data_IF_848750299403
#
_entry.id   IF_848750299403
#
_cell.length_a   1.000
_cell.length_b   1.000
_cell.length_c   1.000
_cell.angle_alpha   90.00
_cell.angle_beta   90.00
_cell.angle_gamma   90.00
#
_symmetry.space_group_name_H-M   'P 1'
#
loop_
_entity.id
_entity.type
_entity.pdbx_description
1 polymer ?
#
# COMPACT_ATOMS: atom_id res chain seq x y z
N UNK A 1 23.93 -13.49 -2.12
CA UNK A 1 22.55 -13.27 -2.58
C UNK A 1 21.63 -13.64 -0.89
N UNK A 2 20.78 -12.98 -0.85
CA UNK A 2 19.60 -12.97 -0.14
C UNK A 2 19.31 -14.45 0.67
N UNK A 3 19.20 -15.71 -0.36
CA UNK A 3 18.76 -16.69 -0.08
C UNK A 3 19.92 -17.57 0.30
N UNK A 4 20.86 -17.05 0.17
CA UNK A 4 22.07 -17.89 1.28
C UNK A 4 22.11 -17.55 2.36
N UNK A 5 22.30 -16.48 2.67
CA UNK A 5 22.61 -16.28 3.85
C UNK A 5 21.46 -16.28 4.57
N UNK A 6 20.02 -16.38 4.22
CA UNK A 6 18.64 -16.77 4.82
C UNK A 6 18.38 -18.29 5.22
N UNK A 7 19.33 -19.15 4.19
CA UNK A 7 18.72 -20.24 4.75
C UNK A 7 18.57 -21.23 5.68
N UNK A 8 17.60 -21.26 5.79
CA UNK A 8 17.30 -22.31 7.91
C UNK A 8 16.81 -23.76 6.29
N UNK A 9 17.24 -24.99 7.50
CA UNK A 9 17.30 -26.84 7.07
C UNK A 9 15.49 -26.70 7.43
N UNK A 10 15.20 -27.47 6.09
CA UNK A 10 13.81 -27.73 5.79
C UNK A 10 12.96 -26.43 5.41
N UNK A 11 13.56 -25.87 5.04
CA UNK A 11 11.99 -24.22 4.77
C UNK A 11 12.51 -24.19 3.33
N UNK A 12 11.04 -23.91 2.80
CA UNK A 12 11.10 -23.89 1.39
C UNK A 12 11.89 -22.45 0.58
N UNK A 13 12.63 -22.21 -0.66
CA UNK A 13 12.76 -21.16 -0.83
C UNK A 13 11.88 -19.60 -1.64
N UNK A 14 10.45 -20.25 -0.96
CA UNK A 14 9.61 -19.00 -1.11
C UNK A 14 9.43 -18.91 0.46
N UNK A 15 9.61 -19.04 1.77
CA UNK A 15 9.09 -18.36 2.60
C UNK A 15 9.57 -16.88 3.15
N UNK A 16 10.20 -16.26 2.37
CA UNK A 16 10.82 -14.96 1.84
C UNK A 16 10.15 -14.27 0.85
N UNK A 17 9.35 -14.75 0.03
CA UNK A 17 8.66 -14.44 -1.06
C UNK A 17 7.81 -13.49 -0.70
N UNK A 18 7.01 -13.32 0.71
CA UNK A 18 6.19 -12.65 1.38
C UNK A 18 6.41 -11.46 1.93
N UNK A 19 8.09 -11.07 1.89
CA UNK A 19 8.66 -10.26 1.90
C UNK A 19 9.64 -9.56 0.99
N UNK A 20 9.68 -9.87 -0.23
CA UNK A 20 10.42 -9.22 -1.42
C UNK A 20 8.84 -8.88 -2.03
N UNK A 21 9.00 -7.11 -2.03
CA UNK A 21 8.60 -6.26 -3.16
C UNK A 21 9.04 -5.79 -3.94
N UNK A 22 8.56 -5.61 -5.35
CA UNK A 22 9.22 -4.70 -5.83
C UNK A 22 8.40 -3.76 -6.51
N UNK A 23 9.05 -2.35 -6.46
CA UNK A 23 8.46 -0.99 -6.67
C UNK A 23 10.06 -0.32 -6.77
N UNK A 24 9.38 0.84 -6.63
CA UNK A 24 10.61 2.61 -6.35
C UNK A 24 10.48 2.53 -5.32
N UNK A 25 11.23 2.38 -4.99
CA UNK A 25 11.60 3.04 -3.21
C UNK A 25 11.70 4.32 -2.60
N UNK A 26 11.47 5.35 -3.81
CA UNK A 26 12.13 6.64 -3.40
C UNK A 26 10.96 7.94 -3.78
N UNK A 27 9.85 7.37 -4.35
CA UNK A 27 8.58 8.14 -5.07
C UNK A 27 7.20 7.89 -4.54
N UNK A 28 7.01 6.94 -3.64
CA UNK A 28 5.63 6.45 -3.37
C UNK A 28 4.71 7.38 -2.28
N UNK A 29 3.43 7.80 -2.49
CA UNK A 29 3.20 8.58 -1.32
C UNK A 29 2.71 8.04 0.31
N UNK A 30 3.22 8.58 0.69
CA UNK A 30 2.37 7.94 2.32
C UNK A 30 0.77 8.31 2.29
N UNK A 31 0.07 7.46 3.03
CA UNK A 31 -1.00 7.31 3.44
C UNK A 31 -1.95 8.66 3.42
N UNK A 32 -1.23 9.95 4.25
CA UNK A 32 -1.21 11.29 4.46
C UNK A 32 -1.70 11.96 3.33
N UNK A 33 -0.73 11.60 2.49
CA UNK A 33 -0.71 12.39 1.04
C UNK A 33 -1.75 12.28 -0.09
N UNK A 34 -2.48 11.09 0.15
CA UNK A 34 -3.92 10.61 -0.48
C UNK A 34 -5.12 11.15 -0.14
N UNK A 35 -4.71 12.10 1.07
CA UNK A 35 -5.97 12.79 1.03
C UNK A 35 -6.18 14.58 1.06
N UNK A 36 -4.93 14.61 0.15
CA UNK A 36 -4.56 15.81 -0.77
C UNK A 36 -4.85 15.12 -2.16
N UNK A 37 -5.10 16.41 -2.77
CA UNK A 37 -4.78 16.36 -4.60
C UNK A 37 -3.79 16.72 -5.29
N UNK A 38 -3.40 15.16 -5.40
CA UNK A 38 -1.98 15.34 -6.14
C UNK A 38 -1.91 16.31 -7.22
N UNK A 39 -2.12 17.31 -7.83
CA UNK A 39 -1.66 17.93 -8.50
C UNK A 39 -1.87 19.47 -7.98
N UNK A 40 -3.19 20.17 -7.43
CA UNK A 40 -3.11 21.13 -7.03
C UNK A 40 -3.00 21.05 -5.46
N UNK A 41 -2.61 19.98 -4.48
CA UNK A 41 -2.07 20.18 -3.22
C UNK A 41 -2.97 20.41 -2.39
N UNK A 42 -4.28 20.66 -2.63
CA UNK A 42 -5.63 21.05 -2.33
C UNK A 42 -5.77 19.97 -0.95
N UNK A 43 -6.65 19.80 0.29
CA UNK A 43 -7.23 19.38 0.66
C UNK A 43 -8.33 17.96 0.52
N UNK A 44 -8.85 16.87 -0.04
CA UNK A 44 -9.81 16.63 -0.10
C UNK A 44 -10.78 16.84 0.85
N UNK A 45 -12.62 16.71 0.68
CA UNK A 45 -13.32 17.31 1.33
C UNK A 45 -13.13 16.38 2.86
N UNK A 46 -13.56 16.74 3.88
CA UNK A 46 -13.50 15.90 5.21
C UNK A 46 -14.21 15.20 5.81
N UNK A 47 -15.06 15.21 4.84
CA UNK A 47 -15.99 14.11 5.10
C UNK A 47 -15.58 12.58 4.17
N UNK A 48 -15.13 13.19 3.26
CA UNK A 48 -14.36 11.72 2.36
C UNK A 48 -13.20 11.27 2.98
N UNK A 49 -12.29 12.48 3.92
CA UNK A 49 -11.16 12.08 4.36
C UNK A 49 -11.56 11.52 5.31
N UNK A 50 -12.27 11.27 6.42
CA UNK A 50 -13.06 10.87 7.26
C UNK A 50 -13.63 9.78 7.36
N UNK A 51 -14.43 9.42 6.32
CA UNK A 51 -14.61 7.56 5.45
C UNK A 51 -13.51 7.23 4.72
N UNK A 52 -12.79 7.36 4.44
CA UNK A 52 -11.41 6.80 3.57
C UNK A 52 -10.49 6.56 5.07
N UNK A 53 -10.62 7.30 5.94
CA UNK A 53 -9.42 7.00 7.05
C UNK A 53 -10.22 5.54 8.15
N UNK A 54 -11.59 6.14 8.65
CA UNK A 54 -12.29 4.91 9.36
C UNK A 54 -12.23 3.76 8.69
N UNK A 55 -12.62 3.70 6.93
CA UNK A 55 -12.53 2.55 6.26
C UNK A 55 -10.98 2.05 6.42
N UNK A 56 -9.50 2.69 6.02
CA UNK A 56 -8.54 1.82 6.40
C UNK A 56 -8.60 1.22 7.96
N UNK A 57 -8.64 2.10 9.11
CA UNK A 57 -8.51 1.84 10.11
C UNK A 57 -9.20 0.21 10.79
N UNK A 58 -10.39 0.46 10.10
CA UNK A 58 -10.88 -0.75 10.28
C UNK A 58 -10.90 -2.40 9.24
N UNK A 59 -10.40 -1.87 8.38
CA UNK A 59 -9.57 -3.11 7.48
C UNK A 59 -8.53 -3.47 8.15
N UNK A 60 -7.37 -2.55 8.49
CA UNK A 60 -6.00 -2.88 9.26
C UNK A 60 -6.57 -3.47 10.51
N UNK A 61 -6.81 -3.45 11.29
CA UNK A 61 -7.66 -3.74 12.61
C UNK A 61 -8.08 -4.99 12.48
N UNK A 62 -8.73 -5.65 11.30
CA UNK A 62 -9.40 -6.83 11.14
C UNK A 62 -8.29 -7.37 10.67
N UNK A 63 -7.58 -7.24 9.85
CA UNK A 63 -6.45 -8.16 9.04
C UNK A 63 -5.48 -8.06 9.49
N UNK A 64 -4.75 -7.06 10.26
CA UNK A 64 -3.46 -7.04 11.33
C UNK A 64 -3.71 -8.06 13.08
N UNK A 65 -4.82 -8.10 13.01
CA UNK A 65 -5.26 -9.12 14.25
C UNK A 65 -4.60 -10.24 13.86
N UNK A 66 -4.79 -10.90 12.41
CA UNK A 66 -4.65 -12.18 11.97
C UNK A 66 -3.00 -12.15 11.65
N UNK A 67 -2.45 -11.28 10.97
CA UNK A 67 -1.18 -11.28 11.17
C UNK A 67 -0.59 -11.06 11.88
N UNK A 68 -0.67 -10.38 13.28
CA UNK A 68 -0.02 -10.74 14.59
C UNK A 68 0.32 -11.79 15.30
N UNK A 69 -1.19 -12.25 15.22
CA UNK A 69 -1.18 -13.73 15.90
C UNK A 69 -0.37 -14.92 14.86
N UNK A 70 -0.52 -14.57 13.70
CA UNK A 70 0.38 -15.84 12.84
C UNK A 70 1.89 -15.35 13.29
N UNK A 71 2.35 -14.23 13.12
CA UNK A 71 3.98 -13.70 13.59
C UNK A 71 4.56 -14.21 14.48
N UNK A 72 3.34 -14.53 15.80
CA UNK A 72 3.67 -14.76 17.10
C UNK A 72 4.32 -16.04 17.57
N UNK A 73 3.11 -17.40 16.67
CA UNK A 73 3.24 -18.43 16.06
C UNK A 73 5.22 -18.75 15.32
N UNK A 74 6.23 -18.98 16.10
CA UNK A 74 7.32 -19.47 14.98
C UNK A 74 7.29 -20.40 14.45
N UNK A 75 7.00 -19.98 12.99
CA UNK A 75 7.45 -20.73 11.90
C UNK A 75 7.79 -22.42 12.06
N UNK A 76 7.46 -23.44 12.90
CA UNK A 76 8.25 -24.40 12.58
C UNK A 76 8.05 -25.34 11.25
N UNK A 77 7.06 -25.11 10.44
CA UNK A 77 6.27 -26.19 9.55
C UNK A 77 6.19 -25.30 8.42
N UNK A 78 5.99 -26.46 7.12
CA UNK A 78 5.59 -25.54 5.91
C UNK A 78 3.71 -25.13 5.88
N UNK A 79 3.50 -25.85 6.88
CA UNK A 79 1.21 -25.27 7.10
C UNK A 79 1.20 -23.91 7.94
N UNK A 80 2.25 -23.28 8.40
CA UNK A 80 2.72 -21.87 9.36
C UNK A 80 2.76 -21.18 7.95
N UNK A 81 3.65 -21.68 7.38
CA UNK A 81 3.70 -20.68 6.06
C UNK A 81 2.71 -20.22 5.23
N UNK A 82 2.20 -21.49 5.11
CA UNK A 82 1.11 -21.35 3.96
C UNK A 82 -0.07 -20.36 4.60
N UNK A 83 -0.58 -20.76 6.10
CA UNK A 83 -0.93 -19.73 6.85
C UNK A 83 -0.53 -18.20 7.06
N UNK A 84 0.48 -18.35 6.86
CA UNK A 84 1.13 -16.93 7.09
C UNK A 84 0.81 -16.41 5.30
N UNK A 85 1.44 -17.39 4.17
CA UNK A 85 0.83 -16.58 2.71
C UNK A 85 -0.41 -16.16 2.85
N UNK A 86 -1.72 -16.99 3.25
CA UNK A 86 -2.87 -16.54 2.96
C UNK A 86 -3.27 -15.31 3.81
N UNK A 87 -3.55 -15.21 5.02
CA UNK A 87 -3.18 -13.84 5.83
C UNK A 87 -2.82 -13.01 4.93
N UNK A 88 -1.18 -12.94 4.65
CA UNK A 88 -0.81 -11.84 3.90
C UNK A 88 -1.77 -11.55 2.55
N UNK A 89 -2.19 -12.29 1.83
CA UNK A 89 -2.72 -12.56 0.35
C UNK A 89 -4.13 -11.48 1.09
N UNK A 90 -5.00 -12.09 2.19
CA UNK A 90 -5.86 -11.21 2.56
C UNK A 90 -6.01 -9.93 2.88
N UNK A 91 -4.83 -9.63 3.52
CA UNK A 91 -4.50 -8.45 3.72
C UNK A 91 -4.23 -7.24 3.00
N UNK A 92 -3.56 -8.03 1.35
CA UNK A 92 -3.02 -7.43 0.46
C UNK A 92 -4.37 -7.15 -0.45
N UNK A 93 -5.60 -7.73 -0.47
CA UNK A 93 -6.71 -7.74 -0.95
C UNK A 93 -7.51 -6.73 -0.34
N UNK A 94 -7.75 -6.85 1.15
CA UNK A 94 -8.61 -5.67 1.88
C UNK A 94 -7.69 -4.68 1.46
N UNK A 95 -6.50 -4.03 1.44
CA UNK A 95 -5.71 -2.88 1.28
C UNK A 95 -5.26 -2.20 -0.21
N UNK A 96 -6.25 -3.49 -1.41
CA UNK A 96 -5.99 -3.38 -2.54
C UNK A 96 -6.68 -1.80 -2.63
N UNK A 97 -8.06 -1.42 -2.97
CA UNK A 97 -8.30 0.02 -2.61
C UNK A 97 -7.57 0.88 -2.54
N UNK A 98 -7.12 1.30 -1.32
CA UNK A 98 -5.77 2.28 -0.63
C UNK A 98 -4.54 2.60 -2.13
N UNK A 99 -4.16 1.31 -1.88
CA UNK A 99 -3.30 0.95 -3.06
C UNK A 99 -3.11 1.17 -4.42
N UNK A 100 -4.58 1.13 -4.84
CA UNK A 100 -5.25 1.89 -5.94
C UNK A 100 -4.98 3.54 -5.93
N UNK A 101 -5.59 3.68 -4.90
CA UNK A 101 -5.33 5.24 -4.61
C UNK A 101 -4.29 5.72 -4.67
N UNK A 102 -3.37 5.08 -3.83
CA UNK A 102 -1.44 5.50 -3.96
C UNK A 102 -1.32 5.53 -5.63
N UNK A 103 -1.62 4.30 -6.31
CA UNK A 103 -1.06 4.14 -7.24
C UNK A 103 -1.48 5.54 -8.47
N UNK A 104 -2.62 5.86 -8.36
CA UNK A 104 -3.36 6.95 -9.20
C UNK A 104 -3.11 8.31 -9.23
N UNK A 105 -2.81 8.49 -7.31
CA UNK A 105 -2.16 10.04 -6.86
C UNK A 105 -0.74 10.09 -7.10
N UNK A 106 0.20 8.89 -7.38
CA UNK A 106 1.24 9.05 -7.81
C UNK A 106 2.06 9.13 -9.57
N UNK A 107 0.58 8.50 -10.16
CA UNK A 107 0.08 8.70 -11.70
C UNK A 107 -0.10 10.06 -12.07
N UNK A 108 -0.72 10.85 -11.36
CA UNK A 108 -1.80 12.08 -11.26
C UNK A 108 -0.31 13.33 -11.30
N UNK A 109 0.68 12.49 -10.07
CA UNK A 109 1.88 14.09 -9.98
C UNK A 109 2.74 13.47 -10.92
N UNK A 110 3.07 12.54 -11.15
CA UNK A 110 4.06 12.34 -12.74
C UNK A 110 3.30 13.07 -14.34
N UNK A 111 1.93 13.14 -13.90
CA UNK A 111 1.39 13.83 -15.91
C UNK A 111 0.87 15.36 -15.36
N UNK A 112 1.13 16.05 -14.15
CA UNK A 112 1.52 17.06 -13.63
C UNK A 112 -0.01 17.82 -14.56
N UNK A 113 -1.30 17.16 -14.80
CA UNK A 113 -2.04 17.87 -15.65
C UNK A 113 -3.38 18.05 -14.14
N UNK A 114 -3.72 19.51 -14.02
CA UNK A 114 -4.92 19.53 -13.52
C UNK A 114 -6.28 18.88 -13.42
N UNK A 115 -6.47 18.14 -14.65
CA UNK A 115 -7.47 17.72 -15.41
C UNK A 115 -7.15 16.51 -14.13
N UNK A 116 -6.42 15.75 -13.71
CA UNK A 116 -6.02 14.76 -13.23
C UNK A 116 -6.83 14.70 -11.95
N UNK A 117 -6.45 15.93 -11.17
CA UNK A 117 -7.36 15.77 -9.56
C UNK A 117 -8.65 15.96 -9.56
N UNK A 118 -9.64 16.03 -11.26
CA UNK A 118 -11.32 15.56 -11.22
C UNK A 118 -11.40 13.83 -11.42
N UNK A 119 -10.11 13.28 -12.26
CA UNK A 119 -10.14 11.75 -12.12
C UNK A 119 -9.90 11.34 -10.90
N UNK A 120 -8.74 11.95 -10.05
CA UNK A 120 -8.86 11.57 -8.53
C UNK A 120 -10.04 11.70 -7.39
N UNK A 121 -10.48 12.76 -7.75
CA UNK A 121 -11.89 13.00 -6.89
C UNK A 121 -12.69 11.68 -7.05
N UNK A 122 -13.37 11.80 -8.21
CA UNK A 122 -14.20 10.52 -8.32
C UNK A 122 -14.11 9.33 -7.86
N UNK A 123 -12.06 8.71 -7.57
CA UNK A 123 -12.03 7.53 -7.28
C UNK A 123 -11.85 7.94 -5.66
N UNK A 124 -11.82 8.69 -5.17
CA UNK A 124 -11.75 8.84 -3.51
C UNK A 124 -13.20 8.92 -3.00
N UNK A 125 -14.03 9.37 -4.14
CA UNK A 125 -15.74 9.25 -3.47
C UNK A 125 -16.05 8.01 -3.85
N UNK A 126 -15.69 7.06 -4.63
CA UNK A 126 -16.03 5.97 -5.19
C UNK A 126 -15.57 4.77 -3.86
N UNK A 127 -14.00 4.73 -3.46
CA UNK A 127 -13.29 4.33 -2.45
C UNK A 127 -13.94 4.62 -0.80
N UNK A 128 -14.59 5.93 -1.12
CA UNK A 128 -14.97 6.41 0.68
C UNK A 128 -16.69 5.38 0.52
N UNK A 129 -17.31 5.80 -0.66
CA UNK A 129 -18.52 4.93 -0.46
C UNK A 129 -18.15 3.58 -0.90
N UNK A 130 -18.80 2.64 0.87
CA UNK A 130 -19.01 1.31 0.73
C UNK A 130 -19.77 0.17 -0.07
N UNK A 131 -20.60 0.70 -1.04
CA UNK A 131 -21.68 -0.04 -1.79
C UNK A 131 -21.61 -0.15 -3.01
N UNK A 132 -20.50 1.07 -3.92
CA UNK A 132 -20.64 0.91 -4.93
C UNK A 132 -19.44 1.31 -5.47
N UNK A 133 -18.31 0.01 -6.27
CA UNK A 133 -17.21 0.18 -6.65
C UNK A 133 -17.81 -0.13 -7.94
N UNK A 134 -18.76 0.84 -8.38
CA UNK A 134 -18.56 0.91 -9.88
C UNK A 134 -17.92 2.47 -10.56
N UNK A 135 -17.08 2.20 -10.65
CA UNK A 135 -15.83 3.20 -11.38
C UNK A 135 -16.46 3.90 -12.24
N UNK A 136 -17.32 5.01 -12.49
CA UNK A 136 -17.57 5.09 -14.04
C UNK A 136 -17.22 4.79 -14.98
N UNK A 137 -17.75 3.57 -16.03
CA UNK A 137 -17.04 3.27 -17.86
C UNK A 137 -16.06 4.42 -18.04
N UNK A 138 -16.37 5.33 -17.88
CA UNK A 138 -15.92 6.41 -18.97
C UNK A 138 -14.38 7.47 -18.13
N UNK A 139 -14.19 6.60 -17.27
CA UNK A 139 -13.12 6.85 -16.71
C UNK A 139 -11.95 5.76 -16.35
N UNK A 140 -12.33 4.88 -16.74
CA UNK A 140 -11.31 3.30 -16.15
C UNK A 140 -10.33 4.01 -17.31
N UNK A 141 -10.25 4.08 -18.19
CA UNK A 141 -8.70 4.36 -19.12
C UNK A 141 -8.14 5.67 -18.74
N UNK A 142 -8.35 6.02 -18.34
CA UNK A 142 -7.66 7.38 -17.87
C UNK A 142 -7.11 6.72 -16.07
N UNK A 143 -8.00 6.32 -15.39
CA UNK A 143 -7.31 6.00 -14.30
C UNK A 143 -6.15 4.45 -13.95
N UNK A 144 -6.38 3.76 -15.08
CA UNK A 144 -5.41 2.80 -15.93
C UNK A 144 -4.67 3.64 -15.82
N UNK A 145 -4.36 4.39 -16.79
CA UNK A 145 -2.96 4.90 -17.51
C UNK A 145 -2.67 6.07 -16.22
N UNK A 146 -2.82 6.60 -15.42
CA UNK A 146 -2.69 6.87 -14.00
C UNK A 146 -1.59 5.90 -13.00
N UNK A 147 -2.66 5.13 -13.15
CA UNK A 147 -2.51 3.65 -12.20
C UNK A 147 -1.41 3.16 -12.77
N UNK A 148 -0.58 3.01 -14.47
CA UNK A 148 0.08 2.27 -14.97
C UNK A 148 1.07 3.16 -14.46
N UNK A 149 1.36 3.87 -14.03
CA UNK A 149 2.61 5.59 -14.37
C UNK A 149 2.83 5.50 -13.04
N UNK A 150 2.01 5.17 -12.03
CA UNK A 150 2.35 5.28 -10.40
C UNK A 150 2.18 4.06 -10.06
N UNK A 151 1.88 2.91 -10.75
CA UNK A 151 1.55 1.12 -10.13
C UNK A 151 3.15 0.87 -9.49
N UNK A 152 3.89 1.71 -9.80
CA UNK A 152 5.56 0.68 -9.94
C UNK A 152 6.14 1.61 -8.09
N UNK A 153 5.20 3.05 -7.73
CA UNK A 153 5.69 3.40 -6.49
C UNK A 153 5.00 2.78 -5.40
N UNK A 154 6.15 2.99 -4.12
CA UNK A 154 5.59 2.28 -3.01
C UNK A 154 5.45 3.22 -1.97
N UNK A 155 3.64 3.21 -1.21
CA UNK A 155 3.51 3.62 -0.41
C UNK A 155 3.75 2.69 1.10
N UNK A 156 4.98 2.98 1.31
CA UNK A 156 5.66 2.14 2.44
C UNK A 156 4.19 2.17 3.66
N UNK A 157 3.52 2.44 3.98
CA UNK A 157 2.45 2.48 5.16
C UNK A 157 1.01 1.46 4.80
N UNK A 158 1.13 1.30 3.38
CA UNK A 158 0.14 0.76 2.66
C UNK A 158 0.57 -0.75 2.48
N UNK A 159 2.22 -1.01 2.18
CA UNK A 159 2.75 -1.90 1.96
C UNK A 159 3.26 -2.39 3.11
N UNK A 160 4.00 -2.02 4.10
CA UNK A 160 4.57 -3.00 5.62
C UNK A 160 3.46 -1.54 6.48
N UNK A 161 2.39 -2.19 6.61
CA UNK A 161 1.22 -1.53 7.95
C UNK A 161 1.86 -2.02 8.79
N UNK A 162 2.44 -3.03 9.07
CA UNK A 162 2.67 -3.72 10.51
C UNK A 162 3.79 -2.68 11.33
N UNK A 163 4.84 -1.64 10.38
CA UNK A 163 5.55 -0.89 10.52
C UNK A 163 5.30 0.32 10.65
N UNK A 164 4.21 0.88 10.23
CA UNK A 164 4.04 2.17 9.97
C UNK A 164 2.63 2.63 10.76
N UNK A 165 1.87 1.26 10.97
CA UNK A 165 -0.09 1.54 11.08
C UNK A 165 -0.08 0.40 12.44
N UNK A 166 0.50 0.38 13.41
CA UNK A 166 0.10 -0.15 14.58
C UNK A 166 -1.51 -0.34 14.67
N UNK A 167 -2.57 -1.06 14.80
CA UNK A 167 -3.42 -0.67 14.93
C UNK A 167 -4.64 0.04 14.27
N UNK A 168 -4.54 0.40 12.82
CA UNK A 168 -4.91 1.45 12.13
C UNK A 168 -4.37 2.95 12.74
N UNK A 169 -3.78 3.10 13.29
CA UNK A 169 -3.23 4.43 13.93
C UNK A 169 -1.77 4.56 13.26
N UNK A 170 -0.97 6.10 12.79
CA UNK A 170 0.00 6.08 12.75
C UNK A 170 0.45 6.05 14.02
N UNK A 171 1.67 5.31 14.42
CA UNK A 171 2.61 5.93 15.68
C UNK A 171 3.59 6.99 15.24
N UNK A 172 3.57 7.77 16.69
CA UNK A 172 4.19 8.84 16.59
C UNK A 172 6.17 8.47 16.24
N UNK A 173 6.21 7.54 16.33
CA UNK A 173 8.05 6.83 16.36
C UNK A 173 7.90 6.01 15.11
N UNK A 174 6.56 5.40 14.55
CA UNK A 174 6.63 4.23 13.42
C UNK A 174 7.39 4.45 12.40
N UNK A 175 8.08 3.37 11.51
CA UNK A 175 9.31 3.40 10.26
C UNK A 175 9.77 2.36 10.81
N UNK A 176 10.73 2.06 9.92
CA UNK A 176 11.75 1.22 10.01
C UNK A 176 13.04 1.54 11.46
N UNK A 177 13.83 0.43 11.68
CA UNK A 177 14.84 0.73 12.30
C UNK A 177 15.96 1.03 11.86
N UNK A 178 15.83 0.60 10.18
CA UNK A 178 17.59 0.82 9.78
C UNK A 178 16.50 0.44 8.01
N UNK A 179 17.36 1.85 7.24
CA UNK A 179 17.35 0.91 5.79
C UNK A 179 18.40 1.36 4.99
N UNK A 180 19.10 0.14 4.34
CA UNK A 180 19.97 0.10 3.37
C UNK A 180 19.75 -0.07 2.16
N UNK A 181 20.34 1.01 1.29
CA UNK A 181 19.97 0.94 -0.05
C UNK A 181 21.18 1.09 -1.01
N UNK A 182 21.37 0.78 -2.19
CA UNK A 182 22.24 1.34 -3.24
C UNK A 182 21.95 1.77 -3.91
N UNK A 183 21.99 3.06 -3.81
CA UNK A 183 21.32 4.18 -4.83
C UNK A 183 22.03 4.01 -6.34
N UNK A 184 21.21 4.75 -7.25
CA UNK A 184 22.03 4.72 -8.77
C UNK A 184 23.43 5.43 -8.83
N UNK A 185 24.06 5.71 -9.01
CA UNK A 185 25.14 6.40 -9.37
C UNK A 185 25.19 7.42 -10.60
N UNK A 186 24.24 7.72 -11.12
CA UNK A 186 24.13 8.69 -11.97
C UNK A 186 24.67 10.07 -11.92
N UNK A 187 25.75 10.20 -12.48
CA UNK A 187 26.65 11.74 -12.85
C UNK A 187 25.21 12.74 -13.35
N UNK A 188 24.68 13.51 -12.68
CA UNK A 188 24.08 14.66 -12.57
C UNK A 188 25.34 16.11 -13.67
#
# INVERSE_FOLDING_TARGET
SLWIESYAEGLPLTFLDHRLIRGDSLTGPFFEDLLTFPVSGEPIDDLFAQQINERLRKTLGEALAHVNDLEASVGKDVADLEQKHTAKKRLDEALSPFRMLAAVWSGCVMLGDRGSDLAYRNLVTTVADQENIDIHKSLQPALQQMSDLGGQNLAYDLVFPEVFRLEGSPERNAGFDSILGNPPWDRI
#
